data_IF_632541585813
#
_entry.id   IF_632541585813
#
_cell.length_a   1.000
_cell.length_b   1.000
_cell.length_c   1.000
_cell.angle_alpha   90.00
_cell.angle_beta   90.00
_cell.angle_gamma   90.00
#
_symmetry.space_group_name_H-M   'P 1'
#
loop_
_entity.id
_entity.type
_entity.pdbx_description
1 polymer ?
#
# COMPACT_ATOMS: atom_id res chain seq x y z
N UNK A 1 -4.58 -2.71 10.05
CA UNK A 1 -5.24 -2.64 9.15
C UNK A 1 -4.69 -4.51 8.42
N UNK A 2 -3.83 -4.80 8.93
CA UNK A 2 -3.19 -6.17 8.69
C UNK A 2 -4.13 -7.52 8.48
N UNK A 3 -4.76 -8.17 8.96
CA UNK A 3 -5.39 -9.01 8.94
C UNK A 3 -6.98 -8.45 8.01
N UNK A 4 -7.03 -7.47 7.52
CA UNK A 4 -7.59 -7.27 6.53
C UNK A 4 -7.09 -7.48 4.97
N UNK A 5 -5.54 -6.71 5.43
CA UNK A 5 -5.05 -7.37 3.86
C UNK A 5 -4.87 -8.37 3.57
N UNK A 6 -4.31 -9.56 4.70
CA UNK A 6 -4.47 -11.31 4.94
C UNK A 6 -5.27 -11.49 3.66
N UNK A 7 -6.17 -11.16 4.07
CA UNK A 7 -7.92 -12.02 3.65
C UNK A 7 -8.29 -10.80 2.56
N UNK A 8 -7.54 -10.24 1.81
CA UNK A 8 -7.86 -9.37 0.72
C UNK A 8 -9.30 -8.40 0.65
N UNK A 9 -9.54 -7.98 1.98
CA UNK A 9 -10.49 -7.31 2.41
C UNK A 9 -10.06 -5.79 1.88
N UNK A 10 -10.57 -5.51 0.59
CA UNK A 10 -9.87 -3.99 0.36
C UNK A 10 -11.28 -3.01 0.69
N UNK A 11 -12.49 -3.48 0.67
CA UNK A 11 -13.79 -2.59 0.83
C UNK A 11 -13.49 -2.09 2.84
N UNK A 12 -12.89 -3.29 3.03
CA UNK A 12 -12.49 -3.41 4.75
C UNK A 12 -11.35 -2.25 4.76
N UNK A 13 -10.42 -2.45 4.08
CA UNK A 13 -9.18 -1.43 4.14
C UNK A 13 -9.61 -0.21 3.69
N UNK A 14 -10.47 0.47 2.54
CA UNK A 14 -11.18 1.53 2.53
C UNK A 14 -12.01 2.19 3.79
N UNK A 15 -12.50 1.09 4.51
CA UNK A 15 -13.19 1.77 5.61
C UNK A 15 -12.10 1.91 7.09
N UNK A 16 -11.15 0.94 7.48
CA UNK A 16 -10.41 1.56 8.58
C UNK A 16 -9.61 2.29 7.82
N UNK A 17 -9.18 2.72 6.87
CA UNK A 17 -8.47 4.34 6.55
C UNK A 17 -9.04 5.70 6.98
N UNK A 18 -10.67 5.36 6.63
CA UNK A 18 -10.93 6.74 7.00
C UNK A 18 -11.33 6.78 8.78
N UNK A 19 -11.34 5.49 9.43
CA UNK A 19 -11.30 5.58 10.95
C UNK A 19 -9.95 5.59 11.95
N UNK A 20 -8.94 4.97 11.19
CA UNK A 20 -7.65 4.84 11.84
C UNK A 20 -6.45 4.62 10.89
N UNK A 21 -5.95 5.58 10.68
CA UNK A 21 -4.71 5.44 9.46
C UNK A 21 -3.43 5.26 10.27
N UNK A 22 -3.28 4.98 11.42
CA UNK A 22 -1.64 5.14 11.83
C UNK A 22 -1.70 3.01 12.19
N UNK A 23 -2.71 2.65 11.84
CA UNK A 23 -2.57 0.55 12.20
C UNK A 23 -2.28 0.15 10.90
N UNK A 24 -1.68 0.69 9.76
CA UNK A 24 -1.09 -0.20 8.69
C UNK A 24 0.77 0.17 8.71
N UNK A 25 0.86 -1.87 9.20
CA UNK A 25 1.91 -1.71 9.59
C UNK A 25 2.82 -2.91 7.96
N UNK A 26 4.19 -2.85 7.94
CA UNK A 26 4.24 -3.67 6.71
C UNK A 26 4.14 -4.99 6.57
N UNK A 27 3.64 -5.34 7.59
CA UNK A 27 3.10 -6.82 7.52
C UNK A 27 1.53 -6.92 6.78
N UNK A 28 1.06 -5.92 6.35
CA UNK A 28 -0.06 -5.99 5.74
C UNK A 28 0.36 -6.04 4.14
N UNK A 29 1.44 -5.91 3.68
CA UNK A 29 2.29 -5.49 2.51
C UNK A 29 2.58 -6.69 2.32
N UNK A 30 2.90 -7.70 3.12
CA UNK A 30 3.63 -9.17 2.78
C UNK A 30 2.48 -9.68 2.86
N UNK A 31 1.37 -9.60 4.03
CA UNK A 31 0.53 -10.76 3.92
C UNK A 31 -0.90 -10.67 2.52
N UNK A 32 -0.53 -9.46 1.76
CA UNK A 32 -1.23 -9.06 0.89
C UNK A 32 -0.15 -9.71 -0.33
N UNK A 33 1.03 -10.02 -0.14
CA UNK A 33 1.68 -10.28 -1.43
C UNK A 33 1.50 -11.94 -1.13
N UNK A 34 1.97 -12.53 0.12
CA UNK A 34 1.75 -13.83 0.75
C UNK A 34 0.32 -14.65 0.19
N UNK A 35 -0.96 -13.81 -0.27
CA UNK A 35 -1.89 -14.33 -0.37
C UNK A 35 -2.16 -14.28 -1.81
N UNK A 36 -1.18 -13.62 -2.82
CA UNK A 36 -1.53 -12.98 -4.08
C UNK A 36 -2.71 -11.97 -4.31
N UNK A 37 -3.26 -10.90 -3.04
CA UNK A 37 -3.71 -10.15 -3.38
C UNK A 37 -3.31 -8.75 -3.86
N UNK A 38 -3.25 -8.82 -5.67
CA UNK A 38 -2.59 -7.41 -6.11
C UNK A 38 -3.56 -5.93 -5.91
N UNK A 39 -4.75 -6.49 -6.27
CA UNK A 39 -5.48 -5.19 -5.38
C UNK A 39 -5.28 -4.78 -4.03
N UNK A 40 -5.25 -5.83 -3.36
CA UNK A 40 -4.46 -4.70 -1.82
C UNK A 40 -3.50 -3.91 -1.59
N UNK A 41 -2.49 -4.74 -2.46
CA UNK A 41 -0.91 -3.92 -2.60
C UNK A 41 -1.15 -2.65 -3.21
N UNK A 42 -1.68 -2.68 -4.46
CA UNK A 42 -1.97 -1.43 -5.05
C UNK A 42 -2.53 -0.41 -4.37
N UNK A 43 -3.65 -0.74 -3.56
CA UNK A 43 -4.26 0.04 -2.44
C UNK A 43 -3.37 0.48 -1.58
N UNK A 44 -2.56 -0.10 -0.95
CA UNK A 44 -1.52 -0.22 -0.20
C UNK A 44 -0.35 1.24 -0.46
N UNK A 45 0.34 0.43 -1.94
CA UNK A 45 1.68 1.58 -1.93
C UNK A 45 1.29 2.81 -2.70
N UNK A 46 -0.62 2.86 -3.01
CA UNK A 46 -0.81 4.60 -2.98
C UNK A 46 -0.43 5.37 -1.78
N UNK A 47 -1.94 4.54 -0.72
CA UNK A 47 -1.57 5.54 0.84
C UNK A 47 -0.35 5.53 1.59
N UNK A 48 0.37 4.33 1.42
CA UNK A 48 1.76 3.43 2.55
C UNK A 48 2.41 3.67 2.03
N UNK A 49 2.73 4.19 0.99
CA UNK A 49 4.63 3.50 0.34
C UNK A 49 5.53 3.84 1.45
N UNK A 50 5.27 4.63 2.12
CA UNK A 50 6.76 4.67 3.37
C UNK A 50 6.85 4.00 4.30
N UNK A 51 5.83 3.05 4.13
CA UNK A 51 5.87 1.87 4.94
C UNK A 51 6.15 0.58 4.34
N UNK A 52 5.99 0.45 2.62
CA UNK A 52 6.39 -0.50 2.14
C UNK A 52 7.53 -1.27 2.21
N UNK A 53 7.75 -2.51 2.12
CA UNK A 53 9.17 -2.96 2.29
C UNK A 53 9.34 -3.93 0.89
N UNK A 54 9.51 -3.73 -0.22
CA UNK A 54 9.51 -4.51 -1.34
C UNK A 54 10.04 -5.56 -1.18
N UNK A 55 11.66 -5.37 -0.90
CA UNK A 55 12.55 -6.25 -0.55
C UNK A 55 11.73 -7.86 0.42
N UNK A 56 11.29 -7.39 1.37
CA UNK A 56 10.38 -8.67 2.29
C UNK A 56 9.33 -9.39 1.52
N UNK A 57 8.19 -8.82 0.58
CA UNK A 57 6.90 -8.56 0.07
C UNK A 57 7.52 -9.35 -1.04
N UNK A 58 8.76 -9.48 -2.09
CA UNK A 58 8.90 -10.18 -3.23
C UNK A 58 9.36 -11.40 -3.00
N UNK A 59 10.40 -11.67 -1.95
CA UNK A 59 11.06 -12.87 -1.08
C UNK A 59 9.72 -13.60 -0.53
N UNK A 60 8.93 -12.95 0.05
CA UNK A 60 7.68 -13.82 0.25
C UNK A 60 6.43 -14.42 -1.13
N UNK A 61 6.32 -13.70 -1.83
CA UNK A 61 5.74 -13.66 -3.28
C UNK A 61 6.40 -14.99 -3.91
N UNK A 62 7.62 -14.66 -4.14
CA UNK A 62 8.24 -15.58 -4.91
C UNK A 62 8.52 -16.97 -4.00
N UNK A 63 8.99 -17.43 -2.47
CA UNK A 63 8.32 -18.32 -1.69
C UNK A 63 7.15 -18.68 -2.01
N UNK A 64 6.00 -18.45 -2.37
CA UNK A 64 4.34 -18.74 -2.55
C UNK A 64 4.22 -19.22 -4.52
N UNK A 65 5.23 -18.61 -4.96
CA UNK A 65 5.13 -18.91 -6.50
C UNK A 65 4.10 -17.67 -6.92
N UNK A 66 4.07 -16.57 -6.67
CA UNK A 66 3.29 -15.59 -7.27
C UNK A 66 3.88 -14.79 -7.74
N UNK A 67 4.53 -15.27 -9.40
CA UNK A 67 5.39 -14.10 -10.33
C UNK A 67 4.74 -13.17 -10.60
N UNK A 68 3.50 -12.90 -10.38
CA UNK A 68 2.65 -11.82 -10.69
C UNK A 68 2.53 -10.60 -10.04
N UNK A 69 2.89 -11.11 -8.75
CA UNK A 69 3.04 -10.09 -7.48
C UNK A 69 4.35 -9.55 -7.72
N UNK A 70 5.28 -10.68 -7.72
CA UNK A 70 7.09 -10.47 -8.03
C UNK A 70 6.97 -9.33 -9.56
N UNK A 71 6.57 -9.42 -10.49
CA UNK A 71 6.68 -8.91 -11.26
C UNK A 71 5.84 -7.13 -11.21
N UNK A 72 5.01 -7.45 -10.51
CA UNK A 72 4.21 -6.39 -10.12
C UNK A 72 5.20 -5.57 -9.27
N UNK A 73 5.57 -5.72 -8.02
CA UNK A 73 6.93 -5.45 -7.24
C UNK A 73 7.97 -4.78 -7.62
N UNK A 74 8.56 -5.33 -8.64
CA UNK A 74 9.89 -5.34 -9.29
C UNK A 74 9.58 -4.06 -10.19
N UNK A 75 8.21 -3.96 -11.18
CA UNK A 75 8.32 -2.89 -11.91
C UNK A 75 7.68 -1.68 -11.05
N UNK A 76 7.62 -2.09 -9.51
CA UNK A 76 7.48 -0.40 -9.06
C UNK A 76 8.17 -0.21 -7.94
N UNK A 77 9.44 -1.00 -7.57
CA UNK A 77 10.27 -1.09 -7.21
C UNK A 77 11.36 -0.42 -7.43
N UNK A 78 11.80 -0.45 -8.92
CA UNK A 78 12.82 0.22 -9.81
C UNK A 78 12.58 1.52 -10.72
N UNK A 79 11.05 2.49 -10.86
CA UNK A 79 11.09 3.74 -11.24
C UNK A 79 10.35 4.83 -11.61
N UNK A 80 8.78 4.35 -10.61
CA UNK A 80 7.76 5.40 -10.35
C UNK A 80 7.16 5.06 -9.59
N UNK A 81 7.03 4.99 -8.27
CA UNK A 81 6.35 6.02 -7.19
C UNK A 81 6.73 7.45 -7.19
N UNK A 82 6.06 8.11 -7.97
CA UNK A 82 5.87 9.77 -8.06
C UNK A 82 4.59 9.70 -7.42
N UNK A 83 4.34 9.97 -5.88
CA UNK A 83 3.11 10.11 -5.35
C UNK A 83 2.78 11.38 -6.71
N UNK A 84 1.43 11.03 -7.43
CA UNK A 84 0.30 11.62 -8.18
C UNK A 84 0.34 12.80 -7.11
N UNK A 85 0.67 12.92 -6.09
CA UNK A 85 0.05 14.00 -4.69
C UNK A 85 1.03 14.68 -4.25
N UNK A 86 2.08 15.12 -5.28
CA UNK A 86 2.58 16.44 -4.51
C UNK A 86 2.16 17.70 -5.67
N UNK A 87 1.30 18.77 -4.55
CA UNK A 87 0.91 19.74 -4.86
C UNK A 87 0.08 20.40 -5.40
N UNK A 88 -1.15 20.64 -5.06
CA UNK A 88 -2.28 21.65 -5.30
C UNK A 88 -3.25 21.28 -4.75
N UNK A 89 -3.45 22.54 -3.32
CA UNK A 89 -3.63 23.31 -3.21
C UNK A 89 -3.04 23.95 -1.76
N UNK A 90 -1.84 25.00 -1.55
CA UNK A 90 -1.42 25.77 -1.01
C UNK A 90 -2.44 27.30 -0.98
N UNK A 91 -3.65 27.04 -0.92
CA UNK A 91 -4.05 28.58 -1.16
C UNK A 91 -4.96 28.97 -0.13
N UNK A 92 -4.23 30.26 0.57
CA UNK A 92 -4.60 31.62 1.78
C UNK A 92 -5.76 31.25 2.28
N UNK A 93 -6.54 31.32 3.43
CA UNK A 93 -7.38 31.78 4.39
C UNK A 93 -6.68 32.14 5.70
N UNK A 94 -6.35 32.73 6.08
CA UNK A 94 -5.74 33.24 7.15
C UNK A 94 -6.95 34.69 7.47
N UNK A 95 -8.34 34.88 7.70
CA UNK A 95 -8.79 35.13 8.63
C UNK A 95 -8.76 35.51 9.96
N UNK A 96 -8.10 36.06 10.69
CA UNK A 96 -8.61 36.83 11.65
C UNK A 96 -10.39 37.36 12.05
N UNK A 97 -11.27 36.62 12.65
CA UNK A 97 -12.10 38.27 13.10
C UNK A 97 -12.07 38.47 14.79
#
# INVERSE_FOLDING_TARGET
>A
MDGAAALGKLDLLKRLHSNIPEDCSNAAFVNAAANRHLNVLEWLYEFYLQRANPAEEIIRAAECGYMDIVRFLNRNSGAAFAPTVLYEESSVGSSRE
#
